data_IF_977240576120
#
_entry.id   IF_977240576120
#
_cell.length_a   1.000
_cell.length_b   1.000
_cell.length_c   1.000
_cell.angle_alpha   90.00
_cell.angle_beta   90.00
_cell.angle_gamma   90.00
#
_symmetry.space_group_name_H-M   'P 1'
#
loop_
_entity.id
_entity.type
_entity.pdbx_description
1 polymer ?
#
# COMPACT_ATOMS: atom_id res chain seq x y z
N UNK A 1 6.52 -23.90 10.72
CA UNK A 1 6.50 -22.32 11.02
C UNK A 1 6.26 -21.80 9.51
N UNK A 2 5.19 -20.84 9.03
CA UNK A 2 4.88 -20.86 8.18
C UNK A 2 5.84 -19.30 7.77
N UNK A 3 6.23 -19.40 6.41
CA UNK A 3 7.09 -18.89 5.64
C UNK A 3 7.23 -17.13 6.02
N UNK A 4 7.74 -16.27 5.90
CA UNK A 4 7.17 -14.74 5.75
C UNK A 4 6.69 -14.18 4.79
N UNK A 5 6.59 -15.07 3.24
CA UNK A 5 5.84 -14.65 2.23
C UNK A 5 4.19 -15.28 2.13
N UNK A 6 3.96 -15.76 2.99
CA UNK A 6 2.79 -16.85 3.82
C UNK A 6 1.91 -15.77 4.72
N UNK A 7 2.28 -14.79 5.25
CA UNK A 7 2.00 -13.99 6.18
C UNK A 7 1.87 -12.38 5.77
N UNK A 8 1.17 -12.22 4.76
CA UNK A 8 1.21 -10.90 4.17
C UNK A 8 -0.33 -9.78 4.31
N UNK A 9 0.03 -8.86 4.99
CA UNK A 9 -1.26 -7.76 5.49
C UNK A 9 -1.19 -6.57 4.31
N UNK A 10 -2.36 -5.99 3.67
CA UNK A 10 -2.17 -4.82 3.09
C UNK A 10 -2.56 -3.79 4.23
N UNK A 11 -2.17 -2.46 4.43
CA UNK A 11 -2.43 -1.60 5.26
C UNK A 11 -3.13 -0.42 4.23
N UNK A 12 -3.79 0.08 4.24
CA UNK A 12 -4.51 1.17 3.74
C UNK A 12 -4.40 2.48 4.61
N UNK A 13 -3.56 3.51 4.80
CA UNK A 13 -3.78 4.86 5.05
C UNK A 13 -4.47 5.98 4.33
N UNK A 14 -5.11 7.18 5.15
CA UNK A 14 -5.82 7.81 4.32
C UNK A 14 -5.77 8.82 5.00
N UNK A 15 -6.16 10.12 4.59
CA UNK A 15 -5.97 11.43 5.38
C UNK A 15 -6.66 11.84 6.45
N UNK A 16 -7.31 10.80 7.46
CA UNK A 16 -8.22 11.06 8.64
C UNK A 16 -6.93 11.46 9.65
N UNK A 17 -7.45 12.46 10.88
CA UNK A 17 -6.59 12.21 11.63
C UNK A 17 -6.38 11.03 12.63
N UNK A 18 -5.39 10.58 13.36
CA UNK A 18 -4.80 9.13 14.11
C UNK A 18 -3.81 8.66 13.25
N UNK A 19 -3.39 9.43 12.68
CA UNK A 19 -1.95 8.67 11.85
C UNK A 19 -1.19 7.78 13.11
N UNK A 20 -0.68 8.12 14.43
CA UNK A 20 -0.38 6.87 14.77
C UNK A 20 -0.89 5.82 15.17
N UNK A 21 -2.19 5.45 15.24
CA UNK A 21 -2.72 4.09 14.90
C UNK A 21 -2.22 3.03 14.17
N UNK A 22 -2.47 3.59 12.58
CA UNK A 22 -1.65 3.16 11.49
C UNK A 22 -0.27 2.68 11.27
N UNK A 23 0.54 3.97 12.17
CA UNK A 23 1.81 3.38 12.18
C UNK A 23 2.23 2.48 12.85
N UNK A 24 1.56 2.46 14.52
CA UNK A 24 2.01 1.41 15.53
C UNK A 24 1.21 0.06 14.84
N UNK A 25 0.01 0.07 13.75
CA UNK A 25 -0.43 -1.04 13.80
C UNK A 25 1.05 -1.83 12.62
N UNK A 26 1.48 -1.12 11.76
CA UNK A 26 2.53 -1.46 10.58
C UNK A 26 3.51 -2.07 11.56
N UNK A 27 4.05 -1.44 12.66
CA UNK A 27 5.26 -1.99 13.51
C UNK A 27 5.28 -3.20 14.07
N UNK A 28 3.52 -3.21 14.87
CA UNK A 28 3.61 -4.78 15.59
C UNK A 28 3.48 -5.62 14.52
N UNK A 29 2.79 -5.47 13.22
CA UNK A 29 2.80 -6.42 12.16
C UNK A 29 4.02 -6.98 11.74
N UNK A 30 5.18 -6.21 11.30
CA UNK A 30 6.32 -6.55 10.92
C UNK A 30 7.13 -6.99 12.38
N UNK A 31 6.86 -6.65 13.49
CA UNK A 31 7.22 -7.19 14.89
C UNK A 31 6.87 -8.60 15.12
N UNK A 32 6.12 -8.69 14.37
CA UNK A 32 5.35 -10.13 14.44
C UNK A 32 5.68 -11.03 13.32
N UNK A 33 6.51 -10.52 12.55
CA UNK A 33 7.24 -10.85 11.34
C UNK A 33 6.04 -11.44 10.20
N UNK A 34 5.06 -10.39 9.86
CA UNK A 34 4.35 -10.33 9.04
C UNK A 34 4.91 -9.93 8.04
N UNK A 35 4.76 -9.83 6.80
CA UNK A 35 5.18 -8.96 5.46
C UNK A 35 3.74 -7.92 5.41
N UNK A 36 4.21 -6.61 5.31
CA UNK A 36 3.57 -5.28 5.37
C UNK A 36 3.35 -5.03 3.93
N UNK A 37 2.26 -5.06 3.17
CA UNK A 37 2.12 -4.13 1.96
C UNK A 37 1.31 -2.86 2.65
N UNK A 38 2.58 -1.36 2.54
CA UNK A 38 1.59 -0.22 2.97
C UNK A 38 0.90 0.47 1.69
N UNK A 39 0.09 0.65 1.45
CA UNK A 39 -1.00 1.96 0.35
C UNK A 39 -0.94 3.16 1.48
N UNK A 40 -0.77 4.34 0.64
CA UNK A 40 -1.36 5.69 1.88
C UNK A 40 -1.79 6.54 0.43
N UNK A 41 -2.40 7.54 0.76
CA UNK A 41 -3.05 8.79 -0.10
C UNK A 41 -1.88 9.87 0.05
N UNK A 42 -1.79 10.85 -0.68
CA UNK A 42 -1.12 12.16 -0.66
C UNK A 42 -1.73 12.89 0.80
N UNK A 43 -3.02 12.54 0.65
CA UNK A 43 -3.85 13.83 2.09
C UNK A 43 -2.56 12.69 3.65
N UNK A 44 -3.18 10.88 3.36
CA UNK A 44 -2.73 10.47 4.80
C UNK A 44 -1.01 10.96 4.42
N UNK A 45 0.10 10.98 3.96
CA UNK A 45 1.25 12.06 3.88
C UNK A 45 1.35 13.01 4.63
N UNK A 46 0.61 13.76 4.49
CA UNK A 46 0.43 15.36 4.90
C UNK A 46 0.24 15.29 7.14
N UNK A 47 -0.92 14.44 6.96
CA UNK A 47 -1.17 14.26 8.18
C UNK A 47 -0.35 13.62 9.18
N UNK A 48 0.15 11.98 8.65
CA UNK A 48 1.17 11.71 9.57
C UNK A 48 2.47 12.81 9.56
N UNK A 49 2.58 13.77 8.71
CA UNK A 49 4.05 14.94 9.35
C UNK A 49 3.40 15.55 9.65
N UNK A 50 2.26 16.36 9.63
CA UNK A 50 1.70 17.21 10.81
C UNK A 50 1.11 16.46 12.24
N UNK A 51 1.32 15.31 12.21
CA UNK A 51 0.86 14.59 13.35
C UNK A 51 1.31 13.65 14.07
N UNK A 52 2.92 13.50 13.58
CA UNK A 52 4.01 12.73 13.78
C UNK A 52 5.20 13.04 13.45
N UNK A 53 6.80 12.66 14.11
CA UNK A 53 8.18 13.07 13.74
C UNK A 53 8.08 11.54 12.57
N UNK A 54 7.75 11.05 12.43
CA UNK A 54 7.61 10.44 11.11
C UNK A 54 6.98 11.04 9.40
N UNK A 55 7.82 10.78 8.41
CA UNK A 55 7.93 10.98 7.15
C UNK A 55 7.60 10.07 6.44
N UNK A 56 6.51 9.70 5.80
CA UNK A 56 6.24 8.94 4.79
C UNK A 56 7.19 9.37 3.58
N UNK A 57 7.61 8.24 2.74
CA UNK A 57 8.66 8.57 1.93
C UNK A 57 7.51 9.16 0.36
N UNK A 58 7.93 9.68 -0.47
CA UNK A 58 7.04 10.81 -1.05
C UNK A 58 7.63 10.10 -2.51
N UNK A 59 8.67 9.06 -2.34
CA UNK A 59 8.73 8.36 -3.20
C UNK A 59 9.65 6.84 -3.31
N UNK A 60 9.09 6.33 -4.24
CA UNK A 60 9.34 4.49 -4.54
C UNK A 60 10.71 4.48 -3.88
N UNK A 61 11.59 5.09 -4.73
CA UNK A 61 13.67 4.59 -4.21
C UNK A 61 13.46 5.16 -2.74
N UNK A 62 12.71 5.58 -2.15
CA UNK A 62 12.87 6.05 -0.14
C UNK A 62 12.50 5.00 0.68
N UNK A 63 11.96 3.92 0.22
CA UNK A 63 11.53 3.04 0.74
C UNK A 63 11.63 1.80 1.36
N UNK A 64 13.38 1.57 1.22
CA UNK A 64 14.17 0.43 1.70
C UNK A 64 13.96 0.08 3.25
N UNK A 65 13.83 1.70 3.78
CA UNK A 65 13.60 2.18 5.43
C UNK A 65 12.92 1.40 6.41
N UNK A 66 11.25 0.95 5.96
CA UNK A 66 10.66 0.67 6.64
C UNK A 66 10.23 -0.94 6.69
N UNK A 67 11.03 -1.69 6.13
CA UNK A 67 10.95 -2.99 6.27
C UNK A 67 9.51 -3.44 5.88
N UNK A 68 9.02 -2.40 4.88
CA UNK A 68 7.69 -2.48 4.16
C UNK A 68 7.45 -2.67 2.89
N UNK A 69 6.84 -3.47 1.93
CA UNK A 69 6.91 -2.59 0.74
C UNK A 69 5.19 -1.58 0.64
N UNK A 70 5.95 -0.78 -0.31
CA UNK A 70 4.78 0.02 -0.44
C UNK A 70 4.00 -0.35 -2.22
N UNK A 71 2.78 -0.19 -1.82
CA UNK A 71 2.20 -0.31 -3.09
C UNK A 71 1.81 1.15 -3.13
N UNK A 72 1.98 2.32 -3.83
CA UNK A 72 1.49 3.10 -4.20
C UNK A 72 0.15 3.70 -4.65
N UNK A 73 -0.70 4.42 -4.55
CA UNK A 73 -2.22 4.41 -5.10
C UNK A 73 -1.96 5.35 -5.97
N UNK A 74 -1.10 5.10 -7.29
CA UNK A 74 -1.00 5.76 -8.81
C UNK A 74 -1.25 5.11 -9.44
N UNK A 75 -2.31 5.03 -9.96
CA UNK A 75 -2.83 3.63 -10.90
C UNK A 75 -2.41 4.50 -13.13
N UNK A 76 -1.96 3.70 -13.27
CA UNK A 76 -1.23 3.72 -14.99
C UNK A 76 -2.24 3.87 -15.64
N UNK A 77 -2.21 4.70 -16.51
CA UNK A 77 -2.76 5.15 -17.45
C UNK A 77 -2.90 4.41 -18.95
N UNK A 78 -2.00 3.21 -18.58
CA UNK A 78 -1.55 2.50 -20.14
C UNK A 78 -3.01 1.90 -20.76
N UNK A 79 -3.81 1.52 -19.98
CA UNK A 79 -4.92 0.52 -20.37
C UNK A 79 -6.60 1.70 -21.15
N UNK A 80 -5.76 2.68 -20.97
CA UNK A 80 -6.75 3.57 -21.08
C UNK A 80 -8.41 3.87 -20.86
N UNK A 81 -8.00 3.96 -19.31
CA UNK A 81 -9.46 3.82 -18.72
C UNK A 81 -10.04 4.95 -19.11
N UNK A 82 -11.60 5.03 -19.21
CA UNK A 82 -12.22 5.67 -19.49
C UNK A 82 -13.30 6.41 -18.34
N UNK A 83 -13.23 5.61 -17.14
CA UNK A 83 -13.85 6.42 -15.95
C UNK A 83 -12.85 6.09 -14.74
N UNK A 84 -13.15 6.80 -13.90
CA UNK A 84 -12.43 6.43 -12.62
C UNK A 84 -12.65 4.81 -11.59
N UNK A 85 -13.95 4.35 -12.24
CA UNK A 85 -13.86 3.12 -11.86
C UNK A 85 -12.43 2.15 -12.11
N UNK A 86 -12.06 2.59 -13.34
CA UNK A 86 -11.28 1.62 -13.99
C UNK A 86 -9.53 1.73 -13.39
N UNK A 87 -9.35 3.41 -12.84
CA UNK A 87 -8.49 3.52 -12.10
C UNK A 87 -8.26 3.03 -10.61
N UNK A 88 -9.59 2.68 -10.09
CA UNK A 88 -9.50 1.92 -8.51
C UNK A 88 -9.37 0.69 -8.80
N UNK A 89 -10.04 0.27 -9.90
CA UNK A 89 -9.58 -1.44 -10.04
C UNK A 89 -8.31 -1.49 -10.50
N UNK A 90 -7.48 -0.35 -11.33
CA UNK A 90 -6.58 -0.95 -10.98
C UNK A 90 -5.38 -1.41 -9.92
N UNK A 91 -5.56 -0.02 -9.13
CA UNK A 91 -4.90 -0.33 -7.66
C UNK A 91 -5.54 -1.66 -6.97
N UNK A 92 -6.71 -2.29 -7.38
CA UNK A 92 -6.99 -3.31 -6.55
C UNK A 92 -6.87 -4.45 -6.74
N UNK A 93 -6.41 -4.33 -8.44
CA UNK A 93 -5.89 -5.93 -9.17
C UNK A 93 -4.49 -5.57 -8.92
N UNK A 94 -3.53 -4.42 -8.43
CA UNK A 94 -2.52 -4.52 -7.75
C UNK A 94 -1.61 -5.14 -6.92
N UNK A 95 -2.89 -5.26 -5.45
CA UNK A 95 -2.61 -5.24 -4.19
C UNK A 95 -2.96 -6.89 -4.10
N UNK A 96 -4.21 -7.80 -5.54
CA UNK A 96 -5.31 -8.73 -5.20
C UNK A 96 -3.49 -9.85 -5.89
N UNK A 97 -2.65 -9.57 -6.94
CA UNK A 97 -1.72 -9.77 -7.14
C UNK A 97 -0.77 -10.23 -6.07
N UNK A 98 -0.39 -9.65 -4.98
CA UNK A 98 0.51 -9.79 -4.32
C UNK A 98 0.06 -10.78 -3.85
N UNK A 99 -1.37 -11.39 -3.45
CA UNK A 99 -2.03 -12.69 -2.88
C UNK A 99 -1.89 -13.62 -3.78
N UNK A 100 -1.53 -13.45 -4.89
CA UNK A 100 -1.65 -14.68 -5.87
C UNK A 100 -3.24 -15.15 -6.63
N UNK A 101 -3.82 -14.12 -5.97
CA UNK A 101 -5.14 -14.44 -5.96
C UNK A 101 -6.24 -13.95 -7.62
N UNK A 102 -5.96 -14.57 -8.32
CA UNK A 102 -7.04 -14.80 -9.56
C UNK A 102 -8.20 -13.55 -9.63
N UNK A 103 -8.10 -12.73 -10.44
CA UNK A 103 -9.12 -11.53 -11.08
C UNK A 103 -9.12 -11.16 -12.26
N UNK A 104 -10.32 -10.75 -13.20
CA UNK A 104 -10.61 -10.30 -14.46
C UNK A 104 -10.63 -8.81 -14.58
N UNK A 105 -10.22 -8.14 -13.07
CA UNK A 105 -10.53 -6.57 -13.29
C UNK A 105 -9.44 -5.61 -13.82
N UNK A 106 -8.27 -6.08 -14.71
CA UNK A 106 -7.17 -5.81 -15.48
C UNK A 106 -6.94 -6.73 -16.65
N UNK A 107 -6.65 -6.27 -17.25
CA UNK A 107 -5.68 -7.38 -18.41
C UNK A 107 -4.10 -7.42 -17.92
N UNK A 108 -4.13 -8.35 -17.49
CA UNK A 108 -2.60 -8.79 -17.02
C UNK A 108 -1.48 -8.42 -18.24
N UNK A 109 -0.64 -8.07 -18.22
CA UNK A 109 0.50 -7.78 -18.91
C UNK A 109 1.44 -9.33 -19.23
N UNK A 110 0.82 -9.55 -20.52
CA UNK A 110 2.02 -11.17 -20.67
C UNK A 110 3.46 -10.63 -21.14
#
# INVERSE_FOLDING_TARGET
MARKDERIVTVGMTGASGAQYGLRLVECLIKADYGVYLMFTKAAQIVVGSETDCKLPGRTAEQTRFDVTILPANPGFYNRPARVEELVDFIVARVLDQFDIEHDLMKRWG
#
